data_IF_811369874836
#
_entry.id   IF_811369874836
#
_cell.length_a   1.000
_cell.length_b   1.000
_cell.length_c   1.000
_cell.angle_alpha   90.00
_cell.angle_beta   90.00
_cell.angle_gamma   90.00
#
_symmetry.space_group_name_H-M   'P 1'
#
loop_
_entity.id
_entity.type
_entity.pdbx_description
1 polymer ?
#
# COMPACT_ATOMS: atom_id res chain seq x y z
N UNK A 1 10.08 -10.69 5.76
CA UNK A 1 9.27 -9.40 5.61
C UNK A 1 9.57 -8.16 6.81
N UNK A 2 9.71 -7.09 6.90
CA UNK A 2 9.93 -6.16 7.97
C UNK A 2 9.99 -6.81 9.42
N UNK A 3 9.34 -7.31 10.14
CA UNK A 3 9.56 -8.40 10.95
C UNK A 3 10.77 -8.79 10.97
N UNK A 4 11.09 -9.92 10.22
CA UNK A 4 12.46 -10.67 10.25
C UNK A 4 13.40 -9.78 9.97
N UNK A 5 13.39 -8.35 9.86
CA UNK A 5 14.26 -7.63 10.17
C UNK A 5 14.41 -6.74 11.69
N UNK A 6 13.57 -7.21 12.48
CA UNK A 6 13.51 -7.24 14.28
C UNK A 6 12.62 -5.70 14.07
N UNK A 7 12.02 -4.83 12.99
CA UNK A 7 11.27 -3.78 13.07
C UNK A 7 9.81 -3.94 13.30
N UNK A 8 9.50 -2.88 13.96
CA UNK A 8 8.20 -3.06 14.03
C UNK A 8 7.20 -2.08 13.11
N UNK A 9 6.47 -2.72 12.58
CA UNK A 9 5.59 -2.02 11.21
C UNK A 9 5.00 -1.04 12.03
N UNK A 10 4.46 -0.71 13.22
CA UNK A 10 4.01 0.53 13.79
C UNK A 10 5.22 1.75 13.83
N UNK A 11 6.16 1.20 13.69
CA UNK A 11 7.42 2.25 13.84
C UNK A 11 8.30 2.34 12.56
N UNK A 12 8.02 2.46 11.44
CA UNK A 12 9.11 2.64 10.58
C UNK A 12 9.99 3.88 11.30
N UNK A 13 11.40 3.91 10.98
CA UNK A 13 12.09 4.71 11.11
C UNK A 13 13.07 5.59 9.54
N UNK A 14 12.65 4.62 8.53
CA UNK A 14 13.14 5.31 7.61
C UNK A 14 12.15 4.81 6.32
N UNK A 15 11.73 5.87 5.48
CA UNK A 15 10.88 5.63 4.37
C UNK A 15 11.92 4.84 3.46
N UNK A 16 13.09 4.91 3.42
CA UNK A 16 14.37 4.20 2.12
C UNK A 16 14.16 2.86 2.53
N UNK A 17 14.05 2.69 3.78
CA UNK A 17 14.42 0.98 4.48
C UNK A 17 13.10 0.50 3.92
N UNK A 18 11.84 1.11 4.43
CA UNK A 18 10.02 0.51 3.84
C UNK A 18 10.06 0.59 2.61
N UNK A 19 10.62 1.44 1.71
CA UNK A 19 10.78 1.13 0.28
C UNK A 19 11.41 0.18 -0.24
N UNK A 20 12.55 -0.36 0.39
CA UNK A 20 13.17 -1.67 -0.31
C UNK A 20 12.59 -2.77 0.51
N UNK A 21 11.88 -2.83 1.68
CA UNK A 21 10.61 -3.83 1.94
C UNK A 21 9.92 -4.09 1.11
N UNK A 22 9.50 -3.01 0.87
CA UNK A 22 8.22 -2.89 -0.11
C UNK A 22 8.29 -3.28 -1.44
N UNK A 23 9.86 -3.30 -1.82
CA UNK A 23 10.12 -4.04 -3.57
C UNK A 23 10.14 -5.38 -3.23
N UNK A 24 10.72 -5.76 -1.87
CA UNK A 24 11.13 -7.55 -1.51
C UNK A 24 9.58 -7.76 -1.43
N UNK A 25 8.61 -7.12 -1.26
CA UNK A 25 7.18 -7.53 -0.90
C UNK A 25 6.12 -7.89 -1.94
N UNK A 26 6.20 -6.94 -2.83
CA UNK A 26 5.72 -6.89 -4.31
C UNK A 26 6.26 -8.09 -5.11
N UNK A 27 7.47 -8.70 -5.02
CA UNK A 27 8.13 -10.15 -5.28
C UNK A 27 7.42 -10.93 -4.72
N UNK A 28 6.69 -10.96 -4.09
CA UNK A 28 5.88 -12.52 -3.50
C UNK A 28 5.17 -12.50 -4.24
N UNK A 29 5.03 -13.88 -5.32
CA UNK A 29 3.69 -14.20 -5.57
C UNK A 29 2.40 -14.56 -4.64
N UNK A 30 1.34 -14.03 -4.95
CA UNK A 30 0.02 -14.26 -4.42
C UNK A 30 -0.67 -15.55 -4.61
N UNK A 31 -1.30 -16.22 -4.07
CA UNK A 31 -2.35 -17.24 -4.94
C UNK A 31 -3.51 -16.63 -4.43
N UNK A 32 -4.47 -17.01 -5.44
CA UNK A 32 -6.39 -17.26 -5.47
C UNK A 32 -6.30 -15.57 -6.25
N UNK A 33 -5.68 -14.89 -6.80
CA UNK A 33 -5.68 -13.56 -7.50
C UNK A 33 -7.15 -14.01 -8.75
N UNK A 34 -7.61 -12.98 -9.32
CA UNK A 34 -8.65 -13.52 -10.65
C UNK A 34 -8.21 -13.82 -11.67
N UNK A 35 -8.62 -14.82 -12.08
CA UNK A 35 -7.70 -14.96 -13.39
C UNK A 35 -8.02 -14.51 -14.69
N UNK A 36 -9.51 -14.06 -14.93
CA UNK A 36 -10.06 -13.62 -15.79
C UNK A 36 -10.17 -12.28 -16.12
N UNK A 37 -9.62 -11.05 -15.52
CA UNK A 37 -8.94 -10.00 -15.24
C UNK A 37 -7.44 -9.94 -15.46
N UNK A 38 -6.76 -10.07 -16.73
CA UNK A 38 -5.53 -10.31 -17.21
C UNK A 38 -5.21 -9.02 -17.06
N UNK A 39 -4.08 -8.81 -16.03
CA UNK A 39 -3.11 -7.38 -16.07
C UNK A 39 -3.66 -6.56 -14.79
N UNK A 40 -5.38 -6.71 -14.12
CA UNK A 40 -5.41 -6.15 -13.17
C UNK A 40 -5.50 -6.78 -11.89
N UNK A 41 -4.73 -7.67 -11.68
CA UNK A 41 -4.70 -8.68 -10.77
C UNK A 41 -3.87 -8.36 -9.76
N UNK A 42 -2.74 -8.01 -9.98
CA UNK A 42 -2.00 -7.25 -8.95
C UNK A 42 -1.31 -6.27 -8.93
N UNK A 43 -0.78 -5.29 -8.43
CA UNK A 43 -0.40 -3.57 -8.42
C UNK A 43 -0.08 -2.95 -7.43
N UNK A 44 0.13 -2.20 -7.55
CA UNK A 44 0.80 -0.94 -6.48
C UNK A 44 0.91 0.40 -6.81
N UNK A 45 0.53 1.14 -5.69
CA UNK A 45 0.47 2.34 -5.99
C UNK A 45 1.38 3.08 -4.97
N UNK A 46 1.92 4.07 -5.25
CA UNK A 46 2.53 5.09 -3.70
C UNK A 46 1.88 6.45 -3.77
N UNK A 47 1.88 6.96 -2.43
CA UNK A 47 0.73 8.27 -2.69
C UNK A 47 1.46 8.63 -1.56
N UNK A 48 1.41 10.32 -1.73
CA UNK A 48 1.31 11.25 -0.88
C UNK A 48 0.53 12.23 -0.47
N UNK A 49 0.29 12.60 0.14
CA UNK A 49 -0.47 14.10 0.40
C UNK A 49 -0.62 14.58 2.22
N UNK A 50 -2.55 15.01 2.50
CA UNK A 50 -2.47 15.31 3.89
C UNK A 50 -4.08 14.43 3.98
N UNK A 51 -4.30 13.66 3.81
CA UNK A 51 -5.45 12.43 4.01
C UNK A 51 -6.17 13.43 5.44
N UNK A 52 -7.52 13.11 5.30
CA UNK A 52 -7.74 13.95 6.12
C UNK A 52 -7.91 12.51 7.84
N UNK A 53 -7.53 11.34 7.33
CA UNK A 53 -7.64 10.19 8.46
C UNK A 53 -5.82 10.28 9.30
N UNK A 54 -5.50 11.21 8.63
CA UNK A 54 -3.89 11.43 9.42
C UNK A 54 -3.95 12.68 10.24
N UNK A 55 -5.45 13.11 10.60
CA UNK A 55 -5.28 14.86 11.02
C UNK A 55 -4.91 16.00 10.10
N UNK A 56 -4.62 15.66 8.72
CA UNK A 56 -4.20 16.39 7.78
C UNK A 56 -2.69 16.85 7.86
N UNK A 57 -1.96 16.03 8.67
CA UNK A 57 -0.83 15.65 8.50
C UNK A 57 -0.09 14.99 7.67
N UNK A 58 1.11 15.66 6.57
CA UNK A 58 1.97 15.07 5.77
C UNK A 58 1.95 13.36 5.78
N UNK A 59 1.69 12.67 4.73
CA UNK A 59 1.56 11.42 4.82
C UNK A 59 2.53 10.86 3.18
N UNK A 60 2.86 10.38 3.40
CA UNK A 60 3.43 8.45 2.35
C UNK A 60 2.95 7.42 2.88
N UNK A 61 2.73 6.87 1.71
CA UNK A 61 1.78 5.69 1.65
C UNK A 61 2.52 4.39 0.71
N UNK A 62 2.68 3.42 0.94
CA UNK A 62 3.16 2.29 -0.15
C UNK A 62 2.03 1.12 0.39
N UNK A 63 1.45 1.51 -0.98
CA UNK A 63 0.18 0.28 -1.16
C UNK A 63 0.17 -1.24 -2.59
N UNK A 64 0.09 -1.95 -2.30
CA UNK A 64 -0.18 -3.42 -2.95
C UNK A 64 -1.82 -3.33 -3.14
N UNK A 65 -2.21 -3.63 -4.35
CA UNK A 65 -3.65 -3.89 -4.67
C UNK A 65 -3.75 -5.29 -5.35
N UNK A 66 -4.48 -6.00 -4.93
CA UNK A 66 -5.38 -7.15 -5.18
C UNK A 66 -6.56 -7.38 -5.60
N UNK A 67 -7.11 -8.39 -6.82
CA UNK A 67 -8.17 -8.51 -7.21
C UNK A 67 -8.20 -9.81 -6.99
N UNK A 68 -8.78 -10.28 -5.71
CA UNK A 68 -9.01 -11.90 -5.80
C UNK A 68 -10.11 -12.55 -6.18
N UNK A 69 -10.17 -13.17 -6.51
CA UNK A 69 -11.07 -14.62 -7.34
C UNK A 69 -12.37 -15.08 -5.91
N UNK A 70 -13.73 -14.64 -5.78
CA UNK A 70 -14.40 -14.31 -5.01
C UNK A 70 -15.49 -15.73 -5.30
N UNK A 71 -15.48 -16.17 -6.47
CA UNK A 71 -16.15 -17.14 -7.40
C UNK A 71 -16.72 -18.23 -6.03
N UNK A 72 -15.90 -18.82 -5.29
CA UNK A 72 -16.38 -19.92 -4.42
C UNK A 72 -17.22 -19.51 -2.96
N UNK A 73 -17.49 -18.05 -3.26
CA UNK A 73 -17.91 -17.53 -2.06
C UNK A 73 -19.12 -16.79 -2.68
N UNK A 74 -19.11 -16.28 -3.57
CA UNK A 74 -20.18 -15.48 -4.49
C UNK A 74 -21.35 -16.17 -4.47
N UNK A 75 -23.11 -15.67 -4.06
CA UNK A 75 -24.19 -16.85 -4.15
C UNK A 75 -24.70 -15.64 -5.86
N UNK A 76 -24.98 -17.50 -6.58
CA UNK A 76 -26.11 -16.92 -7.62
C UNK A 76 -27.24 -16.44 -7.47
N UNK A 77 -27.73 -15.52 -8.29
CA UNK A 77 -27.75 -15.49 -9.46
C UNK A 77 -26.68 -14.10 -10.13
N UNK A 78 -26.59 -12.86 -9.57
CA UNK A 78 -26.80 -11.55 -9.62
C UNK A 78 -25.27 -11.40 -10.13
N UNK A 79 -24.34 -12.29 -11.05
CA UNK A 79 -23.33 -11.72 -11.96
C UNK A 79 -22.11 -11.85 -10.81
N UNK A 80 -20.70 -12.34 -11.57
CA UNK A 80 -19.87 -12.58 -10.38
C UNK A 80 -19.07 -11.09 -10.69
N UNK A 81 -18.76 -10.94 -9.47
CA UNK A 81 -17.79 -9.68 -9.14
C UNK A 81 -16.51 -10.06 -8.33
N UNK A 82 -15.19 -10.03 -8.60
CA UNK A 82 -14.18 -10.26 -7.42
C UNK A 82 -14.27 -9.03 -6.72
N UNK A 83 -13.34 -9.55 -5.30
CA UNK A 83 -12.79 -8.92 -4.49
C UNK A 83 -11.83 -8.14 -4.50
N UNK A 84 -11.85 -6.72 -4.40
CA UNK A 84 -10.65 -5.67 -4.29
C UNK A 84 -10.33 -5.86 -3.00
N UNK A 85 -8.79 -5.91 -2.61
CA UNK A 85 -7.89 -5.45 -1.77
C UNK A 85 -6.43 -4.92 -1.70
N UNK A 86 -6.62 -3.97 -0.77
CA UNK A 86 -5.66 -3.18 -0.49
C UNK A 86 -4.73 -3.38 0.92
N UNK A 87 -3.57 -3.51 0.12
CA UNK A 87 -3.10 -3.61 1.65
C UNK A 87 -2.23 -2.19 1.83
N UNK A 88 -1.81 -0.93 2.54
CA UNK A 88 -0.89 -0.42 3.18
C UNK A 88 -0.13 -0.12 3.96
N UNK A 89 1.41 -0.01 3.49
CA UNK A 89 2.16 1.00 4.99
C UNK A 89 1.67 2.27 4.47
N UNK A 90 0.93 2.93 5.84
CA UNK A 90 1.20 4.41 6.12
C UNK A 90 2.18 4.97 6.64
N UNK A 91 2.93 5.90 6.41
CA UNK A 91 3.54 6.85 7.21
C UNK A 91 3.35 8.11 7.21
N UNK A 92 3.09 8.91 8.73
CA UNK A 92 2.55 9.80 8.81
C UNK A 92 3.90 10.84 9.25
N UNK A 93 3.97 12.19 9.20
CA UNK A 93 5.27 12.71 9.86
C UNK A 93 4.64 14.00 10.44
N UNK A 94 5.93 14.67 11.58
CA UNK A 94 5.10 15.74 12.06
C UNK A 94 5.43 16.84 10.83
N UNK A 95 4.18 17.97 10.84
CA UNK A 95 4.20 18.75 10.09
C UNK A 95 5.80 19.92 10.09
N UNK A 96 5.92 20.35 9.08
CA UNK A 96 7.55 21.11 9.21
C UNK A 96 7.39 21.53 7.79
N UNK A 97 8.03 22.87 7.40
CA UNK A 97 8.06 24.06 6.40
C UNK A 97 8.03 23.30 5.67
N UNK A 98 9.15 21.99 5.22
CA UNK A 98 9.52 21.50 3.83
C UNK A 98 8.14 20.59 4.02
N UNK A 99 6.84 20.42 4.01
CA UNK A 99 5.73 20.01 3.72
C UNK A 99 4.35 20.52 3.36
N UNK A 100 5.03 21.46 3.43
CA UNK A 100 3.89 22.61 3.34
C UNK A 100 2.82 22.69 2.10
N UNK A 101 3.39 22.05 1.35
CA UNK A 101 3.15 22.09 -0.34
C UNK A 101 2.58 20.15 -0.86
N UNK A 102 3.06 19.20 0.45
CA UNK A 102 2.59 17.99 -0.21
C UNK A 102 1.40 17.92 -0.74
N UNK A 103 0.31 18.13 -0.14
CA UNK A 103 -1.74 18.54 -0.20
C UNK A 103 -1.99 19.13 -1.59
N UNK A 104 -0.38 19.99 -2.21
CA UNK A 104 -0.87 20.91 -3.33
C UNK A 104 0.06 20.47 -4.77
N UNK A 105 0.85 19.30 -4.27
CA UNK A 105 1.61 18.90 -5.49
C UNK A 105 0.68 18.15 -6.84
N UNK A 106 0.74 18.63 -8.39
CA UNK A 106 0.32 18.41 -8.86
C UNK A 106 -0.42 16.99 -8.97
N UNK A 107 0.34 15.95 -8.22
CA UNK A 107 -0.04 14.77 -7.69
C UNK A 107 -0.06 13.86 -6.51
N UNK A 108 -0.98 13.22 -6.00
CA UNK A 108 -0.94 12.71 -4.72
C UNK A 108 -0.44 11.41 -4.76
N UNK A 109 0.06 10.43 -5.83
CA UNK A 109 0.43 9.64 -5.85
C UNK A 109 1.38 9.51 -7.24
N UNK A 110 1.58 8.44 -7.46
CA UNK A 110 2.08 7.67 -8.93
C UNK A 110 1.14 7.21 -10.45
N UNK A 111 -0.05 7.05 -9.29
CA UNK A 111 -1.36 6.04 -10.00
C UNK A 111 -1.10 4.46 -9.72
N UNK A 112 -1.55 3.82 -10.13
CA UNK A 112 -1.80 2.66 -9.68
C UNK A 112 -0.89 1.44 -11.09
N UNK A 113 0.02 1.10 -10.48
CA UNK A 113 0.83 0.22 -11.72
C UNK A 113 0.00 -1.49 -11.41
N UNK A 114 -0.19 -1.59 -12.95
CA UNK A 114 -0.44 -3.08 -13.03
C UNK A 114 -0.16 -4.07 -13.31
N UNK A 115 -0.11 -5.18 -13.18
CA UNK A 115 1.40 -6.06 -13.38
C UNK A 115 2.03 -6.90 -12.50
N UNK A 116 1.95 -8.23 -12.49
CA UNK A 116 2.36 -9.34 -11.97
C UNK A 116 3.80 -9.45 -10.97
N UNK A 117 5.10 -8.90 -11.83
CA UNK A 117 6.23 -9.10 -11.91
C UNK A 117 7.07 -8.95 -13.16
N UNK A 118 8.23 -8.41 -13.18
CA UNK A 118 9.38 -8.28 -13.97
C UNK A 118 9.39 -6.61 -14.90
N UNK A 119 10.10 -6.62 -16.38
CA UNK A 119 10.39 -5.42 -16.21
C UNK A 119 9.37 -3.93 -16.52
N UNK A 120 8.66 -4.08 -16.39
CA UNK A 120 7.30 -3.28 -16.42
C UNK A 120 7.16 -2.81 -14.98
N UNK A 121 7.25 -3.66 -13.64
CA UNK A 121 7.02 -2.90 -12.70
C UNK A 121 8.38 -2.56 -12.10
N UNK A 122 9.58 -3.07 -12.82
CA UNK A 122 11.04 -2.20 -12.14
C UNK A 122 11.07 -0.80 -12.74
N UNK A 123 10.30 -0.40 -14.03
CA UNK A 123 10.31 1.06 -14.83
C UNK A 123 9.46 1.84 -13.57
N UNK A 124 8.04 1.28 -13.37
CA UNK A 124 6.98 1.94 -12.51
C UNK A 124 7.72 2.64 -11.28
N UNK A 125 8.60 1.43 -10.82
CA UNK A 125 9.17 1.63 -9.81
C UNK A 125 10.38 2.80 -9.58
N UNK A 126 10.84 2.86 -10.79
CA UNK A 126 12.31 3.93 -11.10
C UNK A 126 11.20 5.19 -11.40
N UNK A 127 9.76 5.11 -11.94
CA UNK A 127 9.57 6.38 -12.29
C UNK A 127 9.07 6.80 -10.50
N UNK A 128 8.39 6.19 -9.53
CA UNK A 128 8.14 6.68 -8.32
C UNK A 128 9.08 7.03 -7.87
N UNK A 129 10.52 6.49 -7.65
CA UNK A 129 12.30 7.10 -7.34
C UNK A 129 12.39 8.11 -8.00
N UNK A 130 11.92 8.53 -8.99
CA UNK A 130 12.57 9.38 -10.17
C UNK A 130 11.72 10.88 -9.98
N UNK A 131 10.21 10.48 -9.36
CA UNK A 131 9.78 11.71 -8.99
C UNK A 131 9.88 12.21 -7.41
N UNK A 132 10.36 11.05 -6.27
CA UNK A 132 11.18 11.41 -4.98
C UNK A 132 12.20 12.40 -5.16
N UNK A 133 13.46 11.88 -6.29
CA UNK A 133 14.52 12.70 -6.46
C UNK A 133 14.32 14.27 -7.09
N UNK A 134 13.02 14.52 -7.64
CA UNK A 134 12.91 15.41 -8.41
C UNK A 134 11.89 16.46 -7.65
N UNK A 135 11.29 15.99 -6.95
CA UNK A 135 10.22 16.95 -5.89
C UNK A 135 10.93 17.51 -4.43
N UNK A 136 11.17 18.58 -4.31
CA UNK A 136 11.85 18.90 -2.65
C UNK A 136 10.86 18.08 -2.10
N UNK A 137 9.81 17.94 -1.68
CA UNK A 137 8.96 17.77 -0.32
C UNK A 137 8.66 16.24 -0.31
N UNK A 138 8.83 15.81 -1.46
CA UNK A 138 8.72 14.40 -1.37
C UNK A 138 10.12 13.50 -0.89
N UNK A 139 11.03 14.24 -1.36
CA UNK A 139 12.79 14.25 -0.95
C UNK A 139 12.89 14.63 0.82
N UNK A 140 12.10 15.36 1.10
CA UNK A 140 12.23 15.78 2.60
C UNK A 140 11.42 14.99 3.16
N UNK A 141 10.67 14.09 2.70
CA UNK A 141 9.47 13.35 3.39
C UNK A 141 10.46 12.06 3.57
N UNK A 142 10.92 11.85 2.33
CA UNK A 142 11.89 10.51 2.17
C UNK A 142 12.84 10.09 2.93
N UNK A 143 13.22 11.54 3.47
CA UNK A 143 14.79 11.61 4.30
C UNK A 143 14.00 11.82 5.90
N UNK A 144 13.45 11.78 5.99
CA UNK A 144 12.38 11.84 7.56
C UNK A 144 12.39 10.88 8.62
N UNK A 145 12.07 10.61 9.69
CA UNK A 145 11.80 9.79 10.20
C UNK A 145 10.33 10.05 10.46
N UNK A 146 8.82 8.94 10.28
CA UNK A 146 7.86 9.31 10.46
C UNK A 146 7.37 9.08 12.17
N UNK A 147 6.16 10.20 12.27
CA UNK A 147 6.03 10.30 13.65
C UNK A 147 5.46 9.19 14.31
N UNK A 148 4.54 8.27 13.48
CA UNK A 148 3.98 6.96 13.43
C UNK A 148 4.13 5.90 12.11
N UNK A 149 3.66 4.88 12.00
CA UNK A 149 3.39 4.31 10.86
C UNK A 149 1.83 3.10 11.09
N UNK A 150 1.58 2.86 10.33
CA UNK A 150 0.23 1.70 10.26
C UNK A 150 0.45 0.88 8.89
N UNK A 151 0.61 -0.48 9.64
CA UNK A 151 0.22 -1.29 7.99
C UNK A 151 -1.47 -1.98 8.65
N UNK A 152 -2.38 -1.62 7.37
CA UNK A 152 -3.60 -1.86 6.84
C UNK A 152 -3.87 -2.40 5.56
N UNK A 153 -5.01 -3.25 6.10
CA UNK A 153 -5.61 -4.77 5.34
C UNK A 153 -6.93 -4.53 4.82
N UNK A 154 -7.61 -4.46 3.85
CA UNK A 154 -8.82 -4.51 3.81
C UNK A 154 -9.35 -4.12 2.45
N UNK A 155 -10.76 -4.62 2.37
CA UNK A 155 -11.75 -4.48 1.16
C UNK A 155 -11.28 -2.61 0.22
N UNK A 156 -11.44 -2.79 -0.83
CA UNK A 156 -10.65 -1.13 -1.45
C UNK A 156 -12.20 -0.35 -1.37
N UNK A 157 -12.67 -0.07 -0.37
CA UNK A 157 -13.97 0.84 -0.67
C UNK A 157 -13.39 2.17 -0.48
N UNK A 158 -13.91 2.99 -2.15
CA UNK A 158 -13.61 4.16 -2.02
C UNK A 158 -13.89 5.22 -1.57
N UNK A 159 -14.40 4.94 -0.38
CA UNK A 159 -15.21 6.01 0.68
C UNK A 159 -14.63 6.10 1.76
N UNK A 160 -14.15 5.01 2.92
CA UNK A 160 -13.56 4.78 4.03
C UNK A 160 -12.29 4.31 3.92
N UNK A 161 -11.86 4.46 5.46
CA UNK A 161 -10.45 4.72 6.09
C UNK A 161 -9.16 3.49 5.72
N UNK A 162 -8.28 4.40 6.09
CA UNK A 162 -7.11 2.69 6.17
C UNK A 162 -7.75 2.12 7.29
N UNK A 163 -8.06 0.96 7.11
CA UNK A 163 -8.40 -0.20 8.34
C UNK A 163 -7.72 0.07 9.69
N UNK A 164 -7.91 0.93 10.37
CA UNK A 164 -6.87 0.77 11.34
C UNK A 164 -6.99 -0.02 12.35
N UNK A 165 -8.10 -0.85 12.17
CA UNK A 165 -7.97 -2.68 12.94
C UNK A 165 -8.27 -3.84 11.57
N UNK A 166 -7.61 -4.44 11.81
CA UNK A 166 -8.29 -5.71 11.40
C UNK A 166 -10.07 -6.07 11.67
N UNK A 167 -10.96 -5.93 10.61
CA UNK A 167 -12.16 -5.93 11.63
C UNK A 167 -12.43 -7.43 11.63
N UNK A 168 -13.17 -8.09 12.67
CA UNK A 168 -13.37 -9.57 13.28
C UNK A 168 -13.05 -10.49 11.92
N UNK A 169 -13.19 -10.62 10.68
CA UNK A 169 -13.63 -11.14 9.62
C UNK A 169 -12.69 -11.09 8.84
N UNK A 170 -11.40 -10.08 9.08
CA UNK A 170 -10.24 -9.68 8.36
C UNK A 170 -9.35 -10.15 9.19
N UNK A 171 -9.72 -9.89 10.67
CA UNK A 171 -8.63 -10.65 11.59
C UNK A 171 -8.54 -12.44 12.05
N UNK A 172 -9.98 -12.75 11.37
CA UNK A 172 -9.98 -14.63 11.17
C UNK A 172 -9.13 -14.99 9.66
N UNK A 173 -9.66 -14.35 8.56
CA UNK A 173 -8.74 -14.40 7.37
C UNK A 173 -7.17 -14.55 8.07
N UNK A 174 -6.56 -13.38 8.35
CA UNK A 174 -5.30 -13.01 8.73
C UNK A 174 -5.07 -14.48 9.82
N UNK A 175 -5.82 -14.68 10.66
CA UNK A 175 -4.85 -15.76 12.13
C UNK A 175 -4.80 -17.29 10.94
N UNK A 176 -6.36 -17.43 10.41
CA UNK A 176 -6.07 -19.24 9.28
C UNK A 176 -4.99 -19.10 7.88
N UNK A 177 -4.88 -17.48 7.34
CA UNK A 177 -3.50 -17.66 6.92
C UNK A 177 -2.38 -17.62 7.36
N UNK A 178 -2.14 -16.83 8.33
CA UNK A 178 -0.90 -17.49 9.46
C UNK A 178 -0.48 -18.77 10.35
N UNK A 179 -1.55 -19.57 10.32
CA UNK A 179 -1.68 -21.11 10.73
C UNK A 179 -1.11 -22.10 9.79
N UNK A 180 -1.74 -21.45 8.32
CA UNK A 180 -1.35 -22.46 7.52
C UNK A 180 0.21 -22.51 6.93
N UNK A 181 1.32 -21.12 6.89
CA UNK A 181 1.94 -20.61 6.54
C UNK A 181 3.25 -20.43 7.85
N UNK A 182 2.50 -20.44 8.42
CA UNK A 182 3.84 -19.60 9.81
C UNK A 182 4.46 -20.91 10.70
#
# INVERSE_FOLDING_TARGET
MIRDQGSDPNRVESPELAWRVFWAFLAIDIDGLEPNQAGLEDGFEVSWGRPRWSDGLPNLSFCRHLTVDASATWPAPTGYAPDHWKLSLDMVFRNRAAFADVGKLNTQGSGVYHGRTGPGMADALREVLWEVEHLPTLQALWRSTPLWSTVSFGLRDPRTRPVENFDARQKAAYDEWRARHG
#
